data_IF_824992837757
#
_entry.id   IF_824992837757
#
_cell.length_a   1.000
_cell.length_b   1.000
_cell.length_c   1.000
_cell.angle_alpha   90.00
_cell.angle_beta   90.00
_cell.angle_gamma   90.00
#
_symmetry.space_group_name_H-M   'P 1'
#
loop_
_entity.id
_entity.type
_entity.pdbx_description
1 polymer ?
#
# COMPACT_ATOMS: atom_id res chain seq x y z
N UNK A 1 36.39 -32.20 -0.84
CA UNK A 1 36.58 -33.56 -0.38
C UNK A 1 34.84 -33.95 0.59
N UNK A 2 34.25 -34.71 -0.47
CA UNK A 2 33.07 -35.08 0.66
C UNK A 2 33.32 -35.86 1.99
N UNK A 3 33.12 -34.76 2.96
CA UNK A 3 33.49 -35.23 4.30
C UNK A 3 32.57 -36.50 4.77
N UNK A 4 31.05 -36.20 4.30
CA UNK A 4 30.51 -37.59 4.73
C UNK A 4 29.91 -38.13 3.41
N UNK A 5 29.88 -39.26 3.18
CA UNK A 5 29.71 -40.02 1.98
C UNK A 5 28.12 -40.78 2.24
N UNK A 6 27.74 -40.98 2.96
CA UNK A 6 26.07 -41.09 3.07
C UNK A 6 25.30 -40.03 3.14
N UNK A 7 25.72 -38.63 3.58
CA UNK A 7 24.93 -37.72 3.38
C UNK A 7 25.26 -36.93 1.89
N UNK A 8 26.11 -36.98 0.99
CA UNK A 8 27.34 -36.77 0.31
C UNK A 8 26.68 -35.28 0.62
N UNK A 9 27.90 -34.62 1.54
CA UNK A 9 28.21 -33.74 2.69
C UNK A 9 29.27 -33.03 2.43
N UNK A 10 29.65 -31.68 2.03
CA UNK A 10 30.85 -31.20 2.29
C UNK A 10 30.67 -29.79 3.25
N UNK A 11 32.03 -30.36 4.78
CA UNK A 11 31.50 -29.60 5.33
C UNK A 11 33.04 -28.70 5.56
N UNK A 12 32.74 -27.51 5.95
CA UNK A 12 34.51 -26.90 6.56
C UNK A 12 33.80 -26.67 8.12
N UNK A 13 34.65 -26.98 8.68
CA UNK A 13 34.80 -27.12 10.46
C UNK A 13 35.67 -26.12 10.94
N UNK A 14 35.50 -25.65 12.18
CA UNK A 14 36.85 -24.92 12.92
C UNK A 14 37.67 -25.92 13.16
N UNK A 15 38.94 -25.60 14.75
CA UNK A 15 39.49 -26.47 15.09
C UNK A 15 38.94 -27.31 16.48
N UNK A 16 37.67 -26.92 16.83
CA UNK A 16 37.52 -27.73 17.67
C UNK A 16 36.13 -28.76 16.95
N UNK A 17 36.23 -28.63 15.97
CA UNK A 17 35.17 -29.76 14.89
C UNK A 17 34.27 -29.42 14.87
N UNK A 18 33.52 -28.01 14.97
CA UNK A 18 32.39 -27.05 15.06
C UNK A 18 32.06 -26.91 13.15
N UNK A 19 31.14 -27.25 13.04
CA UNK A 19 30.29 -26.86 11.15
C UNK A 19 30.15 -25.42 11.42
N UNK A 20 30.95 -24.87 10.54
CA UNK A 20 30.61 -23.51 9.98
C UNK A 20 30.48 -23.15 9.07
N UNK A 21 30.27 -23.99 8.02
CA UNK A 21 29.59 -24.14 6.60
C UNK A 21 29.09 -25.63 6.33
N UNK A 22 28.06 -25.92 5.49
CA UNK A 22 28.48 -27.23 4.54
C UNK A 22 27.30 -26.69 3.60
N UNK A 23 27.61 -27.61 2.44
CA UNK A 23 26.98 -27.76 0.93
C UNK A 23 26.37 -29.10 1.27
N UNK A 24 25.04 -29.32 1.19
CA UNK A 24 24.11 -30.08 0.83
C UNK A 24 24.33 -30.93 -0.25
N UNK A 25 23.07 -32.33 -0.07
CA UNK A 25 23.14 -33.47 -1.35
C UNK A 25 22.29 -32.87 -2.61
N UNK A 26 21.17 -31.27 -1.80
CA UNK A 26 19.98 -30.68 -3.04
C UNK A 26 20.86 -29.15 -3.22
N UNK A 27 21.88 -29.16 -3.07
CA UNK A 27 22.59 -28.19 -3.13
C UNK A 27 22.24 -26.49 -2.15
N UNK A 28 21.78 -27.19 -0.82
CA UNK A 28 21.42 -26.27 0.26
C UNK A 28 22.91 -25.83 0.79
N UNK A 29 23.12 -24.64 0.97
CA UNK A 29 23.98 -24.35 2.07
C UNK A 29 23.75 -23.59 3.19
N UNK A 30 23.96 -24.04 4.45
CA UNK A 30 24.24 -23.06 5.63
C UNK A 30 25.78 -23.05 6.13
N UNK A 31 25.26 -21.65 7.13
CA UNK A 31 26.51 -20.89 7.41
C UNK A 31 26.14 -20.52 8.51
N UNK A 32 27.22 -20.58 9.31
CA UNK A 32 26.76 -20.10 10.68
C UNK A 32 28.02 -18.67 10.91
N UNK A 33 26.87 -17.90 11.78
CA UNK A 33 27.33 -16.73 12.01
C UNK A 33 26.91 -15.73 10.53
N UNK A 34 27.40 -14.99 9.91
CA UNK A 34 26.74 -13.77 8.94
C UNK A 34 27.78 -13.90 7.45
N UNK A 35 26.77 -13.85 6.55
CA UNK A 35 26.70 -13.52 5.32
C UNK A 35 27.65 -12.49 4.93
N UNK A 36 28.62 -12.22 4.21
CA UNK A 36 28.79 -10.73 3.84
C UNK A 36 29.08 -10.64 2.38
N UNK A 37 28.36 -9.86 1.74
CA UNK A 37 28.30 -9.89 0.24
C UNK A 37 29.28 -8.70 -0.18
N UNK A 38 29.93 -9.23 -1.20
CA UNK A 38 31.09 -8.23 -1.94
C UNK A 38 30.71 -6.81 -2.11
N UNK A 39 31.74 -6.02 -1.86
CA UNK A 39 31.35 -4.29 -2.42
C UNK A 39 31.87 -4.73 -3.71
N UNK A 40 30.92 -4.26 -4.44
CA UNK A 40 31.09 -4.68 -5.81
C UNK A 40 32.38 -5.21 -6.80
N UNK A 41 31.57 -6.64 -6.08
CA UNK A 41 33.13 -7.50 -6.26
C UNK A 41 34.57 -7.58 -5.37
N UNK A 42 34.60 -6.34 -4.59
CA UNK A 42 35.25 -6.79 -3.90
C UNK A 42 35.14 -7.42 -2.32
N UNK A 43 36.56 -7.94 -1.85
CA UNK A 43 35.90 -8.76 -0.08
C UNK A 43 35.82 -7.75 0.63
N UNK A 44 34.85 -7.68 1.76
CA UNK A 44 34.30 -6.90 2.94
C UNK A 44 33.86 -7.93 4.03
N UNK A 45 34.13 -7.58 5.09
CA UNK A 45 33.88 -7.81 6.49
C UNK A 45 32.65 -7.29 7.57
N UNK A 46 32.48 -5.69 6.67
CA UNK A 46 31.52 -5.02 7.27
C UNK A 46 30.33 -4.84 7.58
N UNK A 47 29.43 -5.10 6.29
CA UNK A 47 28.42 -5.31 6.00
C UNK A 47 27.82 -7.00 5.41
N UNK A 48 26.68 -7.19 6.58
CA UNK A 48 26.25 -8.48 6.28
C UNK A 48 24.66 -9.22 6.18
N UNK A 49 24.56 -9.82 6.45
CA UNK A 49 23.23 -10.84 6.35
C UNK A 49 23.15 -11.84 7.51
N UNK A 50 21.61 -12.21 7.93
CA UNK A 50 22.03 -13.23 9.01
C UNK A 50 20.42 -13.35 9.26
N UNK A 51 20.14 -14.61 9.76
CA UNK A 51 18.64 -14.89 9.97
C UNK A 51 18.76 -14.94 11.67
N UNK A 52 17.51 -13.73 12.48
CA UNK A 52 17.49 -13.78 13.86
C UNK A 52 16.34 -14.48 13.91
N UNK A 53 17.09 -15.49 14.75
CA UNK A 53 15.67 -16.63 15.12
C UNK A 53 15.16 -17.16 16.71
N UNK A 54 15.50 -15.73 17.29
CA UNK A 54 14.70 -15.56 18.24
C UNK A 54 13.09 -15.61 18.42
N UNK A 55 12.72 -15.59 19.35
CA UNK A 55 10.98 -16.29 19.47
C UNK A 55 10.16 -14.88 20.12
N UNK A 56 11.41 -13.86 20.39
CA UNK A 56 10.44 -12.77 21.35
C UNK A 56 10.26 -11.57 19.78
N UNK A 57 9.40 -10.71 20.43
CA UNK A 57 9.25 -9.67 19.25
C UNK A 57 10.16 -9.21 18.12
N UNK A 58 10.10 -9.25 16.99
CA UNK A 58 11.02 -8.64 16.05
C UNK A 58 12.18 -9.83 15.74
N UNK A 59 11.93 -10.97 16.14
CA UNK A 59 12.92 -12.26 16.22
C UNK A 59 11.78 -12.97 14.50
N UNK A 60 12.18 -14.48 14.27
CA UNK A 60 12.39 -14.98 13.07
C UNK A 60 12.21 -13.80 11.92
N UNK A 61 13.38 -13.44 11.41
CA UNK A 61 13.87 -12.08 10.71
C UNK A 61 15.24 -12.42 9.85
N UNK A 62 14.78 -12.12 8.51
CA UNK A 62 16.50 -11.75 7.88
C UNK A 62 17.10 -10.17 7.80
N UNK A 63 18.36 -9.90 8.47
CA UNK A 63 18.27 -9.06 9.52
C UNK A 63 19.94 -8.32 8.23
N UNK A 64 19.96 -7.03 8.53
CA UNK A 64 21.59 -6.78 7.51
C UNK A 64 22.05 -5.41 8.48
N UNK A 65 22.84 -5.03 8.61
CA UNK A 65 23.43 -3.93 9.17
C UNK A 65 24.05 -2.67 8.00
N UNK A 66 23.08 -3.01 6.69
CA UNK A 66 23.46 -2.37 5.79
C UNK A 66 22.11 -1.26 5.54
N UNK A 67 22.65 -0.44 5.06
CA UNK A 67 21.66 0.74 4.88
C UNK A 67 20.60 0.55 4.02
N UNK A 68 19.67 -0.36 4.15
CA UNK A 68 18.80 -0.56 3.24
C UNK A 68 18.88 -1.80 2.31
N UNK A 69 17.93 -2.07 1.49
CA UNK A 69 17.46 -2.94 -0.35
C UNK A 69 17.85 -1.63 -1.17
N UNK A 70 18.68 -1.95 -2.34
CA UNK A 70 18.63 -1.28 -3.01
C UNK A 70 18.31 -2.49 -4.60
N UNK A 71 17.10 -1.60 -5.27
CA UNK A 71 16.89 -2.75 -6.53
C UNK A 71 16.73 -1.76 -7.76
N UNK A 72 16.94 -2.53 -8.54
CA UNK A 72 16.50 -1.54 -10.01
C UNK A 72 14.86 -1.28 -10.47
N UNK A 73 14.00 -1.69 -9.76
CA UNK A 73 12.51 -1.36 -9.52
C UNK A 73 12.36 -0.36 -8.46
N UNK A 74 10.72 -0.16 -8.38
CA UNK A 74 10.52 1.21 -7.77
C UNK A 74 9.64 1.14 -7.37
N UNK A 75 9.25 0.49 -7.09
CA UNK A 75 7.68 0.07 -5.84
C UNK A 75 8.29 -1.23 -4.74
N UNK A 76 7.57 -0.87 -3.86
CA UNK A 76 7.27 -1.36 -2.78
C UNK A 76 5.67 -2.25 -2.68
N UNK A 77 5.94 -3.75 -2.84
CA UNK A 77 4.56 -4.64 -3.10
C UNK A 77 4.79 -5.63 -1.87
N UNK A 78 3.48 -5.93 -1.77
CA UNK A 78 2.76 -7.28 -1.05
C UNK A 78 2.50 -8.19 -1.57
N UNK A 79 2.19 -9.60 -1.76
CA UNK A 79 1.69 -10.63 -2.12
C UNK A 79 0.45 -10.65 -1.26
N UNK A 80 -0.97 -10.25 -2.26
CA UNK A 80 -2.35 -10.37 -2.13
C UNK A 80 -2.89 -11.59 -2.58
N UNK A 81 -4.00 -12.25 -1.66
CA UNK A 81 -4.13 -13.67 -2.71
C UNK A 81 -5.78 -13.25 -3.47
N UNK A 82 -6.09 -13.66 -4.51
CA UNK A 82 -7.07 -13.42 -5.16
C UNK A 82 -7.71 -13.72 -6.04
N UNK A 83 -8.91 -14.60 -5.93
CA UNK A 83 -10.03 -15.60 -7.14
C UNK A 83 -9.50 -14.89 -8.41
N UNK A 84 -9.66 -13.56 -8.98
CA UNK A 84 -9.43 -13.29 -10.06
C UNK A 84 -7.79 -13.80 -10.57
N UNK A 85 -8.50 -13.64 -12.01
CA UNK A 85 -6.80 -14.28 -12.94
C UNK A 85 -6.61 -12.75 -13.01
N UNK A 86 -5.40 -11.84 -12.21
CA UNK A 86 -5.07 -10.77 -12.48
C UNK A 86 -3.80 -10.12 -13.34
N UNK A 87 -3.73 -9.49 -14.10
CA UNK A 87 -2.36 -9.05 -14.53
C UNK A 87 -1.38 -8.08 -14.90
N UNK A 88 -0.41 -8.24 -14.99
CA UNK A 88 0.49 -7.04 -14.27
C UNK A 88 -0.38 -5.60 -15.04
N UNK A 89 -0.06 -4.24 -14.06
CA UNK A 89 -0.45 -3.19 -14.45
C UNK A 89 -2.14 -3.05 -13.58
N UNK A 90 -2.75 -4.63 -13.25
CA UNK A 90 -3.99 -3.70 -13.70
C UNK A 90 -4.30 -3.01 -12.21
N UNK A 91 -5.48 -1.82 -11.78
CA UNK A 91 -6.11 -2.00 -10.19
C UNK A 91 -6.27 -2.57 -9.75
N UNK A 92 -6.35 -2.90 -8.06
CA UNK A 92 -6.91 -3.42 -7.67
C UNK A 92 -7.68 -2.89 -6.71
N UNK A 93 -8.71 -3.48 -6.07
CA UNK A 93 -9.27 -3.65 -4.74
C UNK A 93 -9.52 -4.08 -3.85
N UNK A 94 -9.95 -4.09 -2.49
CA UNK A 94 -10.24 -5.30 -1.92
C UNK A 94 -11.62 -6.04 -1.90
N UNK A 95 -11.45 -6.99 -1.96
CA UNK A 95 -12.62 -8.04 -1.77
C UNK A 95 -13.48 -8.22 -0.75
N UNK A 96 -14.34 -7.47 -0.25
CA UNK A 96 -15.01 -7.63 1.15
C UNK A 96 -15.74 -8.68 1.03
N UNK A 97 -16.13 -9.70 -0.08
CA UNK A 97 -16.58 -10.72 -0.05
C UNK A 97 -16.01 -12.36 0.71
N UNK A 98 -14.23 -11.66 0.97
CA UNK A 98 -13.43 -12.53 1.08
C UNK A 98 -12.31 -11.90 1.94
N UNK A 99 -11.88 -12.84 3.08
CA UNK A 99 -10.49 -12.06 4.29
C UNK A 99 -9.45 -12.00 3.29
N UNK A 100 -8.75 -10.79 3.74
CA UNK A 100 -7.54 -10.40 2.78
C UNK A 100 -7.41 -10.04 1.58
N UNK A 101 -8.14 -10.81 0.78
CA UNK A 101 -8.28 -10.80 -0.69
C UNK A 101 -8.66 -9.70 -1.50
N UNK A 102 -7.76 -9.21 -2.37
CA UNK A 102 -8.27 -8.21 -3.29
C UNK A 102 -8.78 -8.84 -4.69
N UNK A 103 -9.33 -8.22 -5.61
CA UNK A 103 -10.01 -8.07 -6.73
C UNK A 103 -9.58 -7.14 -7.84
N UNK A 104 -10.04 -7.62 -9.07
CA UNK A 104 -9.69 -6.61 -10.19
C UNK A 104 -10.63 -5.12 -10.02
N UNK A 105 -10.08 -3.66 -9.84
CA UNK A 105 -10.76 -2.80 -9.26
C UNK A 105 -11.73 -2.62 -10.55
N UNK A 106 -13.15 -2.48 -10.20
CA UNK A 106 -14.36 -1.47 -11.01
C UNK A 106 -15.30 -0.80 -10.14
N UNK A 107 -15.72 0.01 -11.58
CA UNK A 107 -16.89 0.71 -10.57
C UNK A 107 -18.17 0.90 -10.46
N UNK A 108 -18.01 -0.63 -9.33
CA UNK A 108 -19.66 -1.08 -8.92
C UNK A 108 -20.35 0.27 -7.66
N UNK A 109 -21.13 0.29 -7.42
CA UNK A 109 -21.66 1.25 -7.07
C UNK A 109 -21.56 0.74 -5.52
N UNK A 110 -21.21 -0.62 -4.92
CA UNK A 110 -20.71 -0.75 -3.88
C UNK A 110 -19.06 -0.75 -3.19
N UNK A 111 -18.23 0.28 -4.21
CA UNK A 111 -16.97 0.35 -3.67
C UNK A 111 -16.73 1.79 -3.85
N UNK A 112 -17.14 2.57 -4.79
CA UNK A 112 -17.11 3.91 -5.37
C UNK A 112 -15.50 4.33 -5.54
N UNK A 113 -14.72 3.31 -5.67
CA UNK A 113 -13.11 3.37 -5.87
C UNK A 113 -12.52 3.59 -4.52
N UNK A 114 -13.63 3.33 -3.00
CA UNK A 114 -12.94 3.66 -1.60
C UNK A 114 -12.14 2.73 -1.26
N UNK A 115 -12.56 0.85 -1.90
CA UNK A 115 -11.75 0.33 -1.91
C UNK A 115 -10.34 -0.05 -2.69
N UNK A 116 -9.94 1.20 -3.28
CA UNK A 116 -8.72 0.61 -4.29
C UNK A 116 -7.69 0.68 -3.20
N UNK A 117 -6.40 -0.62 -3.25
CA UNK A 117 -5.82 -1.27 -2.99
C UNK A 117 -4.36 -0.70 -3.31
N UNK A 118 -4.15 -0.66 -4.76
CA UNK A 118 -2.46 -0.56 -5.99
C UNK A 118 -3.16 -0.74 -7.16
N UNK A 119 -1.77 -1.50 -7.72
CA UNK A 119 -1.86 -2.14 -8.84
C UNK A 119 -1.04 -3.25 -9.31
N UNK A 120 -1.51 -3.81 -9.76
CA UNK A 120 -0.41 -5.58 -9.35
C UNK A 120 0.73 -4.98 -10.25
N UNK A 121 2.13 -5.17 -9.34
CA UNK A 121 3.55 -5.14 -9.76
C UNK A 121 3.71 -5.60 -10.87
N UNK A 122 4.32 -5.21 -12.03
CA UNK A 122 5.24 -5.60 -13.16
C UNK A 122 6.24 -6.40 -12.40
N UNK A 123 7.21 -6.01 -11.63
CA UNK A 123 8.64 -5.82 -10.96
C UNK A 123 8.76 -5.16 -9.86
N UNK A 124 8.21 -6.05 -8.86
CA UNK A 124 8.70 -5.49 -7.35
C UNK A 124 9.82 -4.92 -6.49
N UNK A 125 9.94 -3.69 -6.67
CA UNK A 125 11.54 -3.57 -6.12
C UNK A 125 11.94 -4.12 -4.25
N UNK A 126 11.10 -4.29 -3.95
CA UNK A 126 10.66 -5.09 -2.67
C UNK A 126 9.26 -5.66 -2.38
N UNK A 127 9.43 -7.03 -2.25
CA UNK A 127 7.89 -8.09 -2.46
C UNK A 127 8.43 -8.62 -0.64
N UNK A 128 6.97 -8.13 -0.39
CA UNK A 128 6.46 -8.62 1.31
C UNK A 128 5.64 -9.49 1.21
N UNK A 129 5.67 -10.49 2.29
CA UNK A 129 4.40 -11.78 2.28
C UNK A 129 5.33 -12.88 1.42
N UNK A 130 4.26 -14.18 1.71
CA UNK A 130 4.66 -15.44 1.49
C UNK A 130 4.11 -15.16 -0.41
N UNK A 131 5.15 -16.32 -1.38
CA UNK A 131 4.45 -16.25 -2.79
C UNK A 131 3.62 -17.41 -2.94
N UNK A 132 2.85 -17.26 -2.29
CA UNK A 132 1.77 -18.93 -2.06
C UNK A 132 1.24 -19.21 -3.15
N UNK A 133 0.52 -19.64 -3.44
CA UNK A 133 -0.30 -19.92 -5.17
C UNK A 133 -1.64 -19.33 -5.04
N UNK A 134 -1.94 -18.82 -6.07
CA UNK A 134 -3.09 -17.69 -6.25
C UNK A 134 -2.89 -16.21 -5.90
N UNK A 135 -1.69 -16.26 -5.15
CA UNK A 135 -1.47 -14.84 -5.00
C UNK A 135 -0.59 -13.61 -5.80
N UNK A 136 -0.54 -12.45 -6.00
CA UNK A 136 -0.52 -11.78 -6.55
C UNK A 136 0.34 -10.79 -5.95
N UNK A 137 1.62 -10.09 -6.59
CA UNK A 137 2.19 -8.69 -6.00
C UNK A 137 1.48 -7.47 -6.29
N UNK A 138 0.93 -6.95 -5.35
CA UNK A 138 0.56 -5.71 -5.25
C UNK A 138 0.96 -4.71 -4.85
N UNK A 139 1.55 -3.06 -5.80
CA UNK A 139 2.10 -2.58 -5.46
C UNK A 139 1.21 -1.31 -4.48
N UNK A 140 2.07 -1.10 -3.59
CA UNK A 140 1.44 -0.39 -2.14
C UNK A 140 2.08 0.92 -2.00
N UNK A 141 3.00 0.96 -2.91
CA UNK A 141 3.85 2.50 -2.96
C UNK A 141 5.00 2.67 -4.18
N UNK A 142 5.22 3.46 -4.59
CA UNK A 142 6.31 3.94 -5.33
C UNK A 142 5.57 4.30 -6.86
N UNK A 143 6.76 3.75 -7.89
CA UNK A 143 6.71 4.20 -9.75
C UNK A 143 5.96 2.71 -10.27
N UNK A 144 4.67 2.59 -10.55
CA UNK A 144 4.06 1.28 -11.08
C UNK A 144 3.60 1.59 -12.48
N UNK A 145 3.57 0.69 -13.43
CA UNK A 145 2.91 0.84 -14.76
C UNK A 145 1.45 0.30 -14.16
N UNK A 146 0.41 1.26 -14.79
CA UNK A 146 -0.53 1.33 -14.83
C UNK A 146 -1.71 0.94 -16.22
N UNK A 147 -2.31 -0.17 -16.12
CA UNK A 147 -3.42 -0.27 -17.48
C UNK A 147 -4.09 0.99 -17.00
N UNK A 148 -4.44 1.66 -18.13
CA UNK A 148 -5.02 2.82 -18.60
C UNK A 148 -6.31 2.93 -19.67
N UNK A 149 -7.40 3.69 -19.63
CA UNK A 149 -7.79 4.34 -21.16
C UNK A 149 -8.34 5.51 -20.63
N UNK A 150 -8.87 5.40 -22.63
CA UNK A 150 -9.39 6.69 -22.50
C UNK A 150 -10.84 7.63 -21.96
N UNK A 151 -11.02 6.71 -21.20
CA UNK A 151 -12.69 7.41 -20.43
C UNK A 151 -11.99 8.89 -19.64
N UNK A 152 -13.01 9.43 -20.08
CA UNK A 152 -12.51 10.98 -19.53
C UNK A 152 -11.86 11.69 -20.26
N UNK A 153 -10.86 11.11 -21.69
CA UNK A 153 -10.49 11.50 -22.64
C UNK A 153 -8.85 10.98 -22.23
N UNK A 154 -7.71 12.37 -22.78
CA UNK A 154 -6.32 11.53 -22.54
C UNK A 154 -5.94 11.73 -21.12
N UNK A 155 -4.75 11.60 -20.44
CA UNK A 155 -4.28 11.35 -19.59
C UNK A 155 -2.70 12.18 -19.94
N UNK A 156 -2.90 12.84 -19.29
CA UNK A 156 -1.38 14.08 -19.03
C UNK A 156 -0.48 13.84 -17.71
N UNK A 157 0.81 14.12 -17.68
CA UNK A 157 1.14 14.03 -16.59
C UNK A 157 1.33 14.72 -15.27
N UNK A 158 0.95 14.68 -14.32
CA UNK A 158 -0.20 15.01 -13.20
C UNK A 158 -1.84 15.01 -12.81
N UNK A 159 -1.99 14.03 -14.07
CA UNK A 159 -3.60 13.76 -14.00
C UNK A 159 -3.91 12.77 -12.58
N UNK A 160 -4.37 13.11 -11.97
CA UNK A 160 -4.96 11.64 -10.84
C UNK A 160 -5.56 10.53 -12.05
N UNK A 161 -5.69 9.61 -11.69
CA UNK A 161 -6.15 8.14 -11.88
C UNK A 161 -7.40 7.49 -11.16
N UNK A 162 -8.13 7.09 -11.23
CA UNK A 162 -9.20 6.29 -11.23
C UNK A 162 -10.23 5.37 -11.50
N UNK A 163 -10.72 4.75 -11.12
CA UNK A 163 -11.25 3.77 -11.56
C UNK A 163 -12.01 3.85 -12.77
N UNK A 164 -11.68 3.08 -13.97
CA UNK A 164 -12.52 3.04 -14.95
C UNK A 164 -14.18 1.93 -15.60
N UNK A 165 -14.83 2.48 -16.46
CA UNK A 165 -15.73 1.13 -16.53
C UNK A 165 -14.86 -0.18 -16.92
N UNK A 166 -14.37 -0.13 -17.12
CA UNK A 166 -12.91 -1.82 -18.15
C UNK A 166 -12.28 -1.80 -16.59
N UNK A 167 -13.03 -3.03 -15.78
CA UNK A 167 -12.22 -3.99 -14.80
C UNK A 167 -11.09 -4.05 -14.78
N UNK A 168 -10.45 -3.39 -13.84
CA UNK A 168 -8.56 -3.31 -13.86
C UNK A 168 -8.26 -2.33 -14.69
N UNK A 169 -8.19 -1.38 -15.33
CA UNK A 169 -8.24 -0.53 -16.11
C UNK A 169 -8.54 1.21 -15.34
N UNK A 170 -7.27 1.87 -15.30
CA UNK A 170 -7.52 3.54 -14.58
C UNK A 170 -8.24 4.03 -15.47
N UNK A 171 -8.88 5.04 -15.59
CA UNK A 171 -8.95 6.25 -16.45
C UNK A 171 -8.77 7.53 -15.50
N UNK A 172 -8.81 8.78 -16.58
CA UNK A 172 -8.43 10.31 -15.35
C UNK A 172 -9.69 10.40 -14.52
N UNK A 173 -9.07 10.54 -13.47
CA UNK A 173 -10.41 11.65 -12.98
C UNK A 173 -10.90 12.76 -13.18
N UNK A 174 -12.63 13.28 -13.78
CA UNK A 174 -12.61 14.69 -14.02
C UNK A 174 -13.60 15.22 -12.93
N UNK A 175 -14.06 14.41 -11.75
CA UNK A 175 -14.35 15.04 -10.97
C UNK A 175 -13.79 14.31 -9.80
N UNK A 176 -14.39 14.95 -8.38
CA UNK A 176 -14.41 14.48 -6.83
C UNK A 176 -14.17 12.81 -7.28
N UNK A 177 -12.86 12.02 -6.73
CA UNK A 177 -12.97 10.99 -6.63
C UNK A 177 -12.02 9.63 -6.02
N UNK A 178 -11.83 8.73 -5.82
CA UNK A 178 -10.92 7.92 -4.91
C UNK A 178 -9.89 7.53 -6.26
N UNK A 179 -8.82 7.73 -5.94
CA UNK A 179 -7.92 7.37 -6.73
C UNK A 179 -7.02 6.77 -6.28
N UNK A 180 -6.05 6.17 -7.54
CA UNK A 180 -4.96 5.40 -7.49
C UNK A 180 -3.74 5.76 -7.30
N UNK A 181 -3.80 6.83 -7.78
CA UNK A 181 -1.96 7.73 -7.63
C UNK A 181 -2.59 8.66 -8.93
N UNK A 182 -1.05 9.32 -9.24
CA UNK A 182 -1.17 10.27 -10.25
C UNK A 182 -0.24 9.53 -11.60
N UNK A 183 -0.65 9.98 -12.30
CA UNK A 183 0.29 9.85 -13.72
C UNK A 183 1.71 10.88 -13.93
N UNK A 184 2.24 9.89 -14.26
CA UNK A 184 3.42 10.49 -14.50
C UNK A 184 4.12 10.39 -16.06
N UNK A 185 3.08 10.19 -16.87
CA UNK A 185 3.43 10.01 -18.73
C UNK A 185 1.56 9.82 -18.92
N UNK A 186 2.38 10.72 -20.28
CA UNK A 186 1.04 10.80 -20.98
C UNK A 186 0.48 9.62 -21.83
N UNK A 187 -0.56 9.81 -21.76
CA UNK A 187 -1.43 8.40 -22.60
C UNK A 187 -2.57 9.05 -23.79
N UNK A 188 -2.35 8.47 -24.86
CA UNK A 188 -3.01 9.28 -25.80
C UNK A 188 -4.14 8.36 -26.70
N UNK A 189 -3.09 6.49 -26.24
CA UNK A 189 -4.01 5.51 -26.81
C UNK A 189 -3.23 5.13 -28.17
N UNK A 190 -1.79 5.72 -27.72
CA UNK A 190 -0.53 5.14 -28.94
C UNK A 190 0.79 4.50 -28.32
N UNK A 191 0.49 4.47 -27.15
CA UNK A 191 1.27 3.35 -26.56
C UNK A 191 0.73 2.30 -26.27
N UNK A 192 1.76 0.79 -26.48
CA UNK A 192 1.93 -0.03 -25.92
C UNK A 192 1.26 -0.60 -25.05
N UNK A 193 0.28 -1.64 -25.19
CA UNK A 193 -0.44 -2.37 -23.78
C UNK A 193 -0.83 -1.50 -23.16
N UNK A 194 -1.59 -0.34 -23.15
CA UNK A 194 -2.18 0.65 -22.50
C UNK A 194 -1.69 0.85 -20.97
N UNK A 195 -0.64 1.12 -21.04
CA UNK A 195 0.44 1.10 -19.79
C UNK A 195 0.92 2.58 -19.97
N UNK A 196 0.87 2.95 -18.39
CA UNK A 196 1.31 4.04 -17.72
C UNK A 196 2.36 4.44 -17.16
N UNK A 197 3.34 4.57 -16.17
CA UNK A 197 3.78 4.89 -15.02
C UNK A 197 2.89 6.00 -14.41
N UNK A 198 2.15 5.31 -13.41
CA UNK A 198 1.62 6.10 -12.34
C UNK A 198 2.80 5.80 -10.80
N UNK A 199 2.38 7.27 -10.04
CA UNK A 199 3.16 7.03 -8.73
C UNK A 199 1.85 6.93 -8.44
N UNK A 200 2.17 5.77 -7.26
CA UNK A 200 0.98 5.22 -6.31
C UNK A 200 0.67 5.84 -5.24
N UNK A 201 0.01 6.30 -4.81
CA UNK A 201 -0.90 7.17 -3.84
C UNK A 201 -2.36 7.29 -3.68
N UNK A 202 -2.96 6.13 -3.20
CA UNK A 202 -4.39 5.76 -3.11
C UNK A 202 -4.79 6.90 -1.98
N UNK A 203 -5.96 7.16 -2.60
CA UNK A 203 -6.51 8.56 -1.44
C UNK A 203 -7.20 8.92 -2.29
N UNK A 204 -8.69 10.11 -1.66
CA UNK A 204 -9.29 11.07 -2.08
C UNK A 204 -8.89 11.79 -3.26
N UNK A 205 -9.22 12.62 -4.48
CA UNK A 205 -8.94 13.66 -4.91
C UNK A 205 -10.32 14.41 -5.31
N UNK A 206 -10.65 15.75 -4.49
CA UNK A 206 -11.69 16.45 -4.76
C UNK A 206 -11.66 17.43 -5.83
N UNK A 207 -11.50 16.70 -6.87
CA UNK A 207 -12.40 17.50 -8.12
C UNK A 207 -11.19 18.72 -8.34
N UNK A 208 -10.47 19.13 -7.94
CA UNK A 208 -9.51 20.39 -8.12
C UNK A 208 -8.24 19.89 -8.66
N UNK A 209 -8.23 20.52 -9.36
CA UNK A 209 -6.26 20.38 -10.32
C UNK A 209 -5.75 21.69 -9.86
N UNK A 210 -4.54 21.36 -9.83
CA UNK A 210 -3.39 22.67 -8.63
C UNK A 210 -3.40 23.91 -9.76
N UNK A 211 -3.84 24.17 -10.74
CA UNK A 211 -4.30 25.06 -11.70
C UNK A 211 -6.00 25.84 -11.13
N UNK A 212 -6.67 24.99 -10.07
CA UNK A 212 -7.90 25.62 -9.59
C UNK A 212 -8.06 25.74 -8.38
N UNK A 213 -6.79 26.41 -7.99
CA UNK A 213 -7.41 26.54 -6.63
C UNK A 213 -8.43 27.59 -6.20
N UNK A 214 -9.36 27.74 -6.63
CA UNK A 214 -10.70 28.33 -6.48
C UNK A 214 -10.61 29.28 -5.13
N UNK A 215 -9.97 30.10 -4.56
CA UNK A 215 -10.04 30.57 -3.39
C UNK A 215 -11.53 31.74 -3.54
N UNK A 216 -12.38 30.92 -4.47
CA UNK A 216 -13.41 31.55 -4.54
C UNK A 216 -14.98 30.88 -3.97
N UNK A 217 -14.92 30.13 -2.80
CA UNK A 217 -16.22 29.01 -2.55
C UNK A 217 -16.42 29.67 -1.02
N UNK A 218 -16.89 30.75 -1.29
CA UNK A 218 -17.55 31.22 -0.09
C UNK A 218 -19.14 30.68 -0.18
N UNK A 219 -18.68 29.03 0.08
CA UNK A 219 -20.23 28.31 -0.04
C UNK A 219 -20.96 28.59 1.38
N UNK A 220 -21.85 29.67 1.25
CA UNK A 220 -22.51 29.69 2.83
C UNK A 220 -24.00 29.20 2.24
N UNK A 221 -23.92 28.63 3.65
CA UNK A 221 -25.46 27.89 3.25
C UNK A 221 -26.40 29.03 3.16
N UNK A 222 -26.58 29.72 2.48
CA UNK A 222 -27.62 30.64 2.12
C UNK A 222 -29.25 30.22 2.26
N UNK A 223 -29.74 28.93 2.19
CA UNK A 223 -30.49 28.48 1.94
C UNK A 223 -31.06 27.89 3.76
N UNK A 224 -30.89 27.73 4.41
CA UNK A 224 -31.38 27.54 5.63
C UNK A 224 -31.81 29.20 6.51
N UNK A 225 -33.44 28.66 6.60
CA UNK A 225 -34.00 29.94 7.40
C UNK A 225 -34.01 29.46 8.46
N UNK A 226 -33.32 30.91 9.17
CA UNK A 226 -33.03 31.05 10.49
C UNK A 226 -33.96 30.04 11.67
N UNK A 227 -32.79 29.35 12.17
CA UNK A 227 -33.81 28.10 13.38
C UNK A 227 -33.90 26.35 12.09
N UNK A 228 -33.13 26.25 11.50
CA UNK A 228 -34.05 25.07 10.82
C UNK A 228 -32.43 24.14 11.51
N UNK A 229 -32.65 22.99 12.10
CA UNK A 229 -31.18 21.72 12.21
C UNK A 229 -30.24 21.68 10.64
N UNK A 230 -29.09 21.32 10.97
CA UNK A 230 -28.52 20.81 10.08
C UNK A 230 -28.31 19.22 10.26
N UNK A 231 -29.59 18.70 9.45
CA UNK A 231 -29.65 17.17 9.35
C UNK A 231 -28.81 16.82 8.26
N UNK A 232 -27.46 15.90 8.63
CA UNK A 232 -27.19 15.08 7.44
C UNK A 232 -26.92 13.82 6.76
N UNK A 233 -28.47 13.46 7.55
CA UNK A 233 -29.44 12.20 7.18
C UNK A 233 -28.18 10.71 7.61
N UNK A 234 -27.41 11.06 8.10
CA UNK A 234 -26.23 10.18 8.29
C UNK A 234 -24.85 9.69 7.38
N UNK A 235 -24.91 10.69 6.53
CA UNK A 235 -24.05 11.33 5.61
C UNK A 235 -22.33 11.54 6.62
N UNK A 236 -21.44 11.02 5.83
CA UNK A 236 -20.07 11.90 6.59
C UNK A 236 -19.84 13.36 6.49
N UNK A 237 -19.44 14.00 6.87
CA UNK A 237 -18.58 15.40 6.63
C UNK A 237 -17.26 15.31 6.15
N UNK A 238 -16.88 15.63 4.96
CA UNK A 238 -15.76 15.43 4.65
C UNK A 238 -14.73 16.95 3.90
N UNK A 239 -13.74 16.87 3.76
CA UNK A 239 -12.68 18.14 3.50
C UNK A 239 -12.87 19.19 4.24
N UNK A 240 -13.34 18.49 6.11
CA UNK A 240 -13.88 19.87 6.34
C UNK A 240 -12.45 20.49 8.00
N UNK A 241 -12.28 21.87 7.02
CA UNK A 241 -11.18 22.85 7.65
C UNK A 241 -11.33 23.09 9.42
N UNK A 242 -12.39 23.31 9.53
CA UNK A 242 -12.78 23.91 11.03
C UNK A 242 -14.15 23.57 11.62
N UNK A 243 -14.73 23.40 12.63
CA UNK A 243 -16.12 23.69 13.16
C UNK A 243 -15.68 24.49 14.43
N UNK A 244 -16.77 25.35 14.01
CA UNK A 244 -16.43 26.39 15.03
C UNK A 244 -17.92 26.54 16.04
N UNK A 245 -18.19 26.64 17.39
CA UNK A 245 -19.44 26.81 17.93
C UNK A 245 -19.58 28.31 18.42
N UNK A 246 -20.74 28.85 18.26
CA UNK A 246 -21.21 30.19 18.38
C UNK A 246 -19.94 30.88 20.14
N UNK A 247 -19.70 32.01 19.57
CA UNK A 247 -18.91 32.66 20.28
C UNK A 247 -17.52 32.47 20.63
N UNK A 248 -16.84 31.10 20.18
CA UNK A 248 -15.76 30.58 20.27
C UNK A 248 -15.85 29.44 21.31
N UNK A 249 -16.82 28.89 22.21
CA UNK A 249 -16.97 28.58 23.27
C UNK A 249 -16.42 26.76 23.31
N UNK A 250 -16.44 26.47 22.11
CA UNK A 250 -15.78 24.97 21.64
C UNK A 250 -15.13 24.91 19.95
N UNK A 251 -14.39 24.45 19.51
CA UNK A 251 -13.46 24.59 18.62
C UNK A 251 -13.51 22.96 18.09
N UNK A 252 -13.31 22.45 16.51
CA UNK A 252 -12.37 21.47 16.10
C UNK A 252 -11.85 22.19 15.09
N UNK A 253 -10.14 21.82 14.79
CA UNK A 253 -9.73 21.61 13.80
C UNK A 253 -9.49 20.95 12.59
N UNK A 254 -9.06 21.34 11.64
CA UNK A 254 -8.87 20.39 10.40
C UNK A 254 -7.15 19.34 11.24
N UNK A 255 -6.79 19.17 12.39
CA UNK A 255 -5.70 18.49 13.04
C UNK A 255 -6.19 17.42 13.85
N UNK A 256 -7.32 17.67 13.93
CA UNK A 256 -8.32 17.25 15.26
C UNK A 256 -8.22 18.13 16.77
N UNK A 257 -7.85 19.04 16.33
CA UNK A 257 -7.37 19.49 18.37
C UNK A 257 -8.92 19.65 18.28
N UNK A 258 -9.40 19.63 19.75
CA UNK A 258 -10.72 20.17 20.03
C UNK A 258 -10.25 20.91 21.34
N UNK A 259 -11.02 22.40 21.57
CA UNK A 259 -11.18 22.82 22.78
C UNK A 259 -12.82 23.06 22.98
N UNK A 260 -12.74 23.04 23.97
CA UNK A 260 -14.25 22.80 24.76
C UNK A 260 -13.97 23.01 26.28
N UNK A 261 -14.83 23.67 27.00
CA UNK A 261 -14.91 23.55 28.38
C UNK A 261 -14.95 22.44 28.95
N UNK A 262 -15.86 21.57 28.93
CA UNK A 262 -15.80 19.69 29.69
C UNK A 262 -16.20 18.94 28.27
N UNK A 263 -16.24 17.77 28.51
CA UNK A 263 -16.31 16.37 27.88
C UNK A 263 -17.04 15.97 28.42
N UNK A 264 -18.28 15.16 28.56
CA UNK A 264 -18.62 13.91 29.19
C UNK A 264 -18.65 13.26 27.66
N UNK A 265 -18.06 11.83 28.47
CA UNK A 265 -17.53 10.85 27.63
C UNK A 265 -18.57 9.77 28.67
N UNK A 266 -19.49 8.80 27.89
CA UNK A 266 -20.25 7.61 28.02
C UNK A 266 -19.19 6.48 28.55
N UNK A 267 -19.73 6.07 29.22
CA UNK A 267 -19.16 4.57 29.43
C UNK A 267 -19.86 3.16 28.73
N UNK A 268 -19.49 2.54 27.78
CA UNK A 268 -20.58 1.73 27.61
C UNK A 268 -21.20 0.40 28.62
N UNK A 269 -22.66 0.69 28.89
CA UNK A 269 -23.39 0.34 29.79
C UNK A 269 -23.92 -1.13 29.07
N UNK A 270 -22.83 -2.34 28.69
CA UNK A 270 -23.45 -3.51 28.12
C UNK A 270 -22.41 -4.36 27.90
N UNK A 271 -21.69 -4.89 29.48
CA UNK A 271 -21.25 -5.85 30.16
C UNK A 271 -22.00 -6.16 31.11
N UNK A 272 -22.92 -6.96 30.80
CA UNK A 272 -23.33 -7.77 32.05
C UNK A 272 -22.34 -8.81 32.48
N UNK A 273 -22.65 -9.07 34.22
CA UNK A 273 -21.93 -9.76 34.66
C UNK A 273 -21.92 -11.28 34.46
N UNK A 274 -20.30 -11.66 33.94
CA UNK A 274 -20.42 -13.14 33.80
C UNK A 274 -20.02 -13.69 35.06
N UNK A 275 -21.20 -14.55 35.40
CA UNK A 275 -21.41 -15.76 36.24
C UNK A 275 -20.18 -16.68 36.33
N UNK A 276 -19.25 -16.77 36.98
CA UNK A 276 -18.54 -17.33 37.71
C UNK A 276 -18.98 -19.12 37.47
#
# INVERSE_FOLDING_TARGET
MVTDKDTYRLSLTDNDRTELIYFGSQGDVALRGNLYPSDRGAIQTNRYIYYDGDTGPAGDMMRTNAAGWGTGSYDFAEMFPSDDALEPGELVMLDVSQEAHVKKADNSHESNGYLLVGIVSTRPGFLAGLNDVGSYPVALEGRVPAKVNLENGAINIGDPITVSTVPGEGRKADAESYVVGIALETYDGTQEDNLITVFLKTGWYNGTTVEEANTDTSGSLTGGTAGQLLDMAGYPIIGLGALEGIDGLWSIDGNGRMVMKDIEAGTDQDRGPRSV
#
